data_IF_119070370007
#
_entry.id   IF_119070370007
#
_cell.length_a   1.000
_cell.length_b   1.000
_cell.length_c   1.000
_cell.angle_alpha   90.00
_cell.angle_beta   90.00
_cell.angle_gamma   90.00
#
_symmetry.space_group_name_H-M   'P 1'
#
loop_
_entity.id
_entity.type
_entity.pdbx_description
1 polymer ?
#
# COMPACT_ATOMS: atom_id res chain seq x y z
N UNK A 1 -10.49 -12.91 67.66
CA UNK A 1 -11.53 -12.10 66.90
C UNK A 1 -11.61 -11.22 65.96
N UNK A 2 -10.31 -10.50 65.83
CA UNK A 2 -9.93 -9.44 64.11
C UNK A 2 -10.26 -10.14 63.35
N UNK A 3 -10.01 -11.16 62.75
CA UNK A 3 -9.70 -12.50 61.74
C UNK A 3 -11.00 -12.84 61.47
N UNK A 4 -11.93 -13.21 62.53
CA UNK A 4 -13.01 -13.77 62.08
C UNK A 4 -14.63 -12.84 61.87
N UNK A 5 -13.83 -11.40 62.26
CA UNK A 5 -14.66 -10.50 61.87
C UNK A 5 -14.59 -10.09 60.44
N UNK A 6 -13.20 -10.00 60.20
CA UNK A 6 -12.73 -9.99 58.52
C UNK A 6 -13.32 -10.21 57.62
N UNK A 7 -13.56 -11.87 57.92
CA UNK A 7 -14.15 -12.75 56.95
C UNK A 7 -15.37 -12.26 56.75
N UNK A 8 -16.41 -12.39 58.07
CA UNK A 8 -17.78 -12.42 57.83
C UNK A 8 -17.82 -10.77 56.97
N UNK A 9 -17.29 -9.61 56.68
CA UNK A 9 -17.56 -8.35 56.49
C UNK A 9 -17.01 -8.82 54.66
N UNK A 10 -15.74 -9.38 54.26
CA UNK A 10 -15.56 -9.79 53.36
C UNK A 10 -16.80 -11.04 52.84
N UNK A 11 -17.16 -11.74 53.44
CA UNK A 11 -18.00 -12.70 52.56
C UNK A 11 -19.19 -11.83 52.31
N UNK A 12 -19.74 -10.93 53.31
CA UNK A 12 -21.04 -9.87 52.95
C UNK A 12 -20.93 -9.00 51.74
N UNK A 13 -19.77 -8.70 51.43
CA UNK A 13 -19.27 -7.56 50.15
C UNK A 13 -18.86 -8.83 49.45
N UNK A 14 -18.35 -9.85 49.24
CA UNK A 14 -18.75 -11.10 48.36
C UNK A 14 -20.10 -10.66 47.41
N UNK A 15 -20.92 -11.67 48.62
CA UNK A 15 -22.35 -11.69 48.64
C UNK A 15 -23.00 -10.62 47.77
N UNK A 16 -23.16 -9.18 48.02
CA UNK A 16 -23.16 -7.97 47.79
C UNK A 16 -22.19 -7.57 46.36
N UNK A 17 -21.04 -8.27 45.72
CA UNK A 17 -20.50 -8.21 44.90
C UNK A 17 -21.43 -9.04 43.35
N UNK A 18 -21.59 -10.29 43.95
CA UNK A 18 -22.48 -11.27 43.13
C UNK A 18 -23.59 -10.91 42.97
N UNK A 19 -24.10 -10.62 43.95
CA UNK A 19 -26.12 -10.56 43.46
C UNK A 19 -25.89 -9.21 43.11
N UNK A 20 -25.18 -7.94 42.61
CA UNK A 20 -24.66 -6.80 41.57
C UNK A 20 -24.29 -7.53 40.43
N UNK A 21 -24.02 -8.10 40.50
CA UNK A 21 -22.97 -8.96 38.87
C UNK A 21 -24.53 -9.87 38.48
N UNK A 22 -24.67 -10.64 39.41
CA UNK A 22 -25.92 -11.21 38.88
C UNK A 22 -26.86 -10.88 38.30
N UNK A 23 -27.14 -9.31 38.07
CA UNK A 23 -28.36 -8.35 37.72
C UNK A 23 -28.09 -8.16 36.76
N UNK A 24 -26.70 -7.83 36.30
CA UNK A 24 -26.08 -7.22 34.80
C UNK A 24 -25.99 -8.61 34.04
N UNK A 25 -26.16 -10.35 34.81
CA UNK A 25 -25.83 -11.17 33.37
C UNK A 25 -27.27 -11.10 32.55
N UNK A 26 -27.01 -10.75 31.41
CA UNK A 26 -27.27 -10.69 30.07
C UNK A 26 -27.41 -9.33 29.63
N UNK A 27 -26.51 -8.34 30.10
CA UNK A 27 -26.56 -6.69 29.46
C UNK A 27 -25.24 -6.89 28.63
N UNK A 28 -25.26 -6.04 27.41
CA UNK A 28 -24.02 -5.87 26.68
C UNK A 28 -22.92 -4.50 27.67
N UNK A 29 -22.02 -5.26 27.23
CA UNK A 29 -20.60 -4.79 28.12
C UNK A 29 -19.43 -4.03 26.95
N UNK A 30 -18.90 -3.90 27.07
CA UNK A 30 -17.40 -3.96 26.75
C UNK A 30 -16.22 -4.47 27.66
N UNK A 31 -16.15 -5.62 26.82
CA UNK A 31 -14.80 -6.52 27.80
C UNK A 31 -13.32 -6.12 27.22
N UNK A 32 -12.52 -6.55 28.29
CA UNK A 32 -11.17 -6.70 27.27
C UNK A 32 -10.36 -8.35 27.12
N UNK A 33 -10.07 -8.25 25.91
CA UNK A 33 -9.37 -9.31 25.51
C UNK A 33 -8.15 -9.29 25.27
N UNK A 34 -7.19 -10.57 25.31
CA UNK A 34 -5.58 -10.42 25.48
C UNK A 34 -5.29 -11.32 23.91
N UNK A 35 -4.92 -10.53 23.29
CA UNK A 35 -4.61 -11.31 21.69
C UNK A 35 -3.16 -12.62 22.25
N UNK A 36 -3.11 -13.27 21.16
CA UNK A 36 -1.86 -13.96 21.23
C UNK A 36 -0.45 -13.30 21.34
N UNK A 37 -0.64 -12.00 20.81
CA UNK A 37 0.82 -11.07 20.55
C UNK A 37 0.82 -9.67 21.97
N UNK A 38 0.00 -10.07 22.36
CA UNK A 38 0.12 -9.76 24.13
C UNK A 38 -0.69 -8.16 24.50
N UNK A 39 -1.39 -7.68 23.40
CA UNK A 39 -1.47 -6.61 23.35
C UNK A 39 -3.75 -6.90 24.02
N UNK A 40 -4.02 -5.86 25.04
CA UNK A 40 -5.31 -6.14 25.42
C UNK A 40 -5.78 -4.97 24.52
N UNK A 41 -7.10 -5.44 24.18
CA UNK A 41 -8.13 -4.75 23.53
C UNK A 41 -9.32 -4.69 23.87
N UNK A 42 -10.66 -3.64 23.85
CA UNK A 42 -11.51 -3.84 24.54
C UNK A 42 -12.57 -4.28 23.16
N UNK A 43 -13.33 -4.93 23.33
CA UNK A 43 -14.81 -5.63 22.66
C UNK A 43 -15.35 -6.05 23.13
N UNK A 44 -17.01 -5.11 22.31
CA UNK A 44 -18.62 -5.39 23.08
C UNK A 44 -18.56 -6.48 22.93
N UNK A 45 -19.05 -7.09 24.20
CA UNK A 45 -19.42 -8.35 24.63
C UNK A 45 -20.68 -8.25 25.54
N UNK A 46 -21.31 -9.68 25.61
CA UNK A 46 -22.87 -10.15 26.27
C UNK A 46 -22.26 -10.71 28.23
N UNK A 47 -22.70 -10.18 28.68
CA UNK A 47 -22.19 -11.17 30.09
C UNK A 47 -23.29 -12.37 30.07
N UNK A 48 -22.36 -13.25 30.26
CA UNK A 48 -23.60 -15.02 30.17
C UNK A 48 -23.86 -15.28 31.53
N UNK A 49 -22.64 -15.33 32.52
CA UNK A 49 -22.88 -15.88 34.04
C UNK A 49 -21.90 -15.25 34.94
N UNK A 50 -22.13 -15.04 35.96
CA UNK A 50 -21.30 -15.09 37.56
C UNK A 50 -20.47 -16.41 37.66
N UNK A 51 -19.31 -16.12 37.30
CA UNK A 51 -17.91 -17.52 37.78
C UNK A 51 -18.13 -17.28 39.65
N UNK A 52 -18.00 -18.47 40.01
CA UNK A 52 -17.60 -18.47 41.59
C UNK A 52 -16.53 -18.49 42.32
N UNK A 53 -15.25 -18.14 41.46
CA UNK A 53 -14.23 -18.22 41.86
C UNK A 53 -13.69 -16.34 42.13
N UNK A 54 -13.45 -16.23 43.11
CA UNK A 54 -13.15 -14.95 43.85
C UNK A 54 -11.62 -14.54 43.60
N UNK A 55 -10.95 -13.59 42.80
CA UNK A 55 -9.75 -12.91 42.63
C UNK A 55 -9.59 -11.55 43.70
N UNK A 56 -8.61 -11.68 44.45
CA UNK A 56 -8.06 -10.39 45.22
C UNK A 56 -7.46 -9.53 43.84
N UNK A 57 -7.75 -8.38 43.50
CA UNK A 57 -7.16 -7.22 42.46
C UNK A 57 -6.24 -7.20 42.78
N UNK A 58 -4.93 -6.50 42.25
CA UNK A 58 -3.59 -6.01 42.56
C UNK A 58 -3.94 -5.22 43.63
N UNK A 59 -5.10 -4.23 43.82
CA UNK A 59 -5.28 -3.11 44.73
C UNK A 59 -5.84 -3.75 46.16
N UNK A 60 -5.86 -4.93 46.37
CA UNK A 60 -6.55 -5.81 47.79
C UNK A 60 -7.78 -5.58 47.73
N UNK A 61 -8.25 -5.53 46.75
CA UNK A 61 -9.99 -5.70 46.71
C UNK A 61 -10.48 -6.59 46.31
N UNK A 62 -11.39 -7.84 46.82
CA UNK A 62 -12.23 -8.61 46.56
C UNK A 62 -12.92 -8.44 45.12
N UNK A 63 -12.41 -9.40 44.16
CA UNK A 63 -13.51 -8.75 42.23
C UNK A 63 -13.47 -10.25 42.26
N UNK A 64 -15.09 -10.20 41.35
CA UNK A 64 -15.70 -11.77 40.67
C UNK A 64 -15.11 -11.82 39.14
N UNK A 65 -15.01 -12.86 38.63
CA UNK A 65 -14.94 -13.11 37.35
C UNK A 65 -16.13 -13.20 36.25
N UNK A 66 -16.34 -12.46 35.99
CA UNK A 66 -17.69 -12.40 34.63
C UNK A 66 -17.05 -13.38 33.36
N UNK A 67 -17.75 -14.34 33.10
CA UNK A 67 -18.36 -15.09 31.76
C UNK A 67 -18.47 -14.08 31.04
N UNK A 68 -17.73 -13.74 29.72
CA UNK A 68 -18.51 -12.89 28.54
C UNK A 68 -18.09 -13.66 27.30
N UNK A 69 -18.95 -12.93 26.19
CA UNK A 69 -19.01 -13.82 25.61
C UNK A 69 -18.99 -12.53 24.27
N UNK A 70 -17.76 -11.88 23.35
CA UNK A 70 -17.48 -11.15 22.66
C UNK A 70 -19.00 -11.37 21.56
N UNK A 71 -19.40 -10.01 20.87
CA UNK A 71 -20.66 -10.15 20.25
C UNK A 71 -19.55 -9.83 18.38
N UNK A 72 -18.53 -9.31 18.33
CA UNK A 72 -18.08 -9.08 17.27
C UNK A 72 -16.60 -9.82 17.27
N UNK A 73 -16.31 -10.96 17.07
CA UNK A 73 -15.63 -11.83 16.99
C UNK A 73 -14.33 -11.49 15.80
N UNK A 74 -13.49 -11.01 16.12
CA UNK A 74 -12.46 -10.54 15.16
C UNK A 74 -11.18 -11.87 15.07
N UNK A 75 -10.78 -12.88 15.75
CA UNK A 75 -10.64 -13.59 15.78
C UNK A 75 -11.00 -15.31 16.32
N UNK A 76 -10.41 -16.45 15.71
CA UNK A 76 -11.44 -17.83 15.56
C UNK A 76 -11.35 -18.08 16.82
N UNK A 77 -10.50 -17.54 18.21
CA UNK A 77 -10.79 -17.78 19.62
C UNK A 77 -11.98 -17.10 20.49
N UNK A 78 -12.22 -15.95 19.65
CA UNK A 78 -13.45 -15.18 20.34
C UNK A 78 -15.22 -15.61 19.46
N UNK A 79 -14.76 -16.66 18.89
CA UNK A 79 -16.47 -17.22 18.13
C UNK A 79 -16.73 -17.87 18.83
N UNK A 80 -17.89 -17.95 19.58
CA UNK A 80 -18.58 -18.63 20.51
C UNK A 80 -18.64 -19.86 19.86
N UNK A 81 -18.74 -21.15 20.87
CA UNK A 81 -19.69 -22.43 20.61
C UNK A 81 -20.71 -22.88 20.71
N UNK A 82 -21.13 -22.83 19.15
CA UNK A 82 -22.67 -23.26 19.23
C UNK A 82 -22.95 -24.18 20.29
N UNK A 83 -22.77 -25.46 19.88
CA UNK A 83 -22.77 -26.40 21.32
C UNK A 83 -22.76 -26.19 22.33
N UNK A 84 -21.71 -25.32 23.33
CA UNK A 84 -21.91 -24.81 25.00
C UNK A 84 -22.91 -23.77 25.36
N UNK A 85 -23.56 -23.00 23.90
CA UNK A 85 -24.45 -22.12 24.06
C UNK A 85 -26.03 -23.35 24.29
N UNK A 86 -26.12 -24.07 23.39
CA UNK A 86 -26.91 -25.55 23.93
C UNK A 86 -27.12 -26.08 24.61
N UNK A 87 -26.06 -26.15 25.14
CA UNK A 87 -25.63 -27.01 26.89
C UNK A 87 -25.23 -28.41 26.07
N UNK A 88 -24.55 -28.85 25.10
CA UNK A 88 -24.45 -29.90 24.72
C UNK A 88 -23.29 -30.28 24.41
N UNK A 89 -22.27 -29.32 24.44
CA UNK A 89 -20.46 -29.23 24.34
C UNK A 89 -19.87 -30.92 25.02
N UNK A 90 -19.46 -31.17 24.72
CA UNK A 90 -18.89 -31.93 25.33
C UNK A 90 -17.11 -32.12 25.96
N UNK A 91 -16.32 -31.06 25.23
CA UNK A 91 -15.12 -30.31 25.45
C UNK A 91 -15.08 -29.86 26.48
N UNK A 92 -13.98 -29.40 27.43
CA UNK A 92 -13.54 -28.25 28.11
C UNK A 92 -13.35 -27.14 27.48
N UNK A 93 -13.35 -25.79 27.76
CA UNK A 93 -13.23 -24.63 27.60
C UNK A 93 -11.80 -24.61 26.87
N UNK A 94 -10.65 -25.43 27.26
CA UNK A 94 -9.44 -25.54 26.88
C UNK A 94 -9.18 -26.30 25.26
N UNK A 95 -10.03 -27.42 25.03
CA UNK A 95 -10.21 -28.70 24.48
C UNK A 95 -11.08 -28.37 23.24
N UNK A 96 -12.02 -27.18 23.55
CA UNK A 96 -13.20 -26.74 22.09
C UNK A 96 -12.25 -26.43 21.45
N UNK A 97 -12.61 -26.00 20.15
CA UNK A 97 -12.26 -25.18 19.25
C UNK A 97 -12.75 -24.03 18.82
N UNK A 98 -13.90 -23.39 19.53
CA UNK A 98 -14.57 -22.79 19.83
C UNK A 98 -14.55 -21.83 21.10
N UNK A 99 -14.78 -20.76 21.30
CA UNK A 99 -15.08 -20.40 22.89
C UNK A 99 -16.27 -20.55 23.55
N UNK A 100 -16.07 -20.93 24.76
CA UNK A 100 -16.67 -21.26 25.98
C UNK A 100 -16.91 -19.44 26.83
N UNK A 101 -16.62 -18.27 25.96
CA UNK A 101 -16.35 -17.46 26.62
C UNK A 101 -15.30 -17.04 27.17
N UNK A 102 -14.80 -15.44 27.61
CA UNK A 102 -13.53 -15.09 28.39
C UNK A 102 -14.21 -14.93 29.57
N UNK A 103 -13.27 -15.08 30.87
CA UNK A 103 -13.48 -15.06 32.15
C UNK A 103 -12.29 -13.38 32.01
N UNK A 104 -13.21 -12.42 32.44
CA UNK A 104 -12.64 -11.41 32.85
C UNK A 104 -13.58 -10.66 34.23
N UNK A 105 -12.51 -9.73 34.70
CA UNK A 105 -12.90 -9.25 36.05
C UNK A 105 -13.22 -8.00 36.04
N UNK A 106 -14.66 -8.23 36.65
CA UNK A 106 -16.20 -7.05 37.20
C UNK A 106 -15.80 -6.00 37.37
N UNK A 107 -14.33 -5.58 37.48
CA UNK A 107 -13.59 -4.21 37.72
C UNK A 107 -13.09 -3.80 36.07
N UNK A 108 -12.69 -4.79 35.40
CA UNK A 108 -12.50 -4.29 34.18
C UNK A 108 -13.66 -4.06 33.28
N UNK A 109 -14.68 -4.45 33.16
CA UNK A 109 -15.58 -4.35 32.46
C UNK A 109 -16.50 -2.75 31.99
N UNK A 110 -16.64 -2.03 30.43
CA UNK A 110 -16.74 -0.90 30.73
C UNK A 110 -18.14 -1.05 29.85
N UNK A 111 -18.95 0.43 29.73
CA UNK A 111 -20.28 0.30 29.22
C UNK A 111 -20.13 -0.05 27.51
N UNK A 112 -21.28 -0.80 27.24
CA UNK A 112 -20.79 -0.75 25.63
C UNK A 112 -21.16 0.17 24.62
N UNK A 113 -20.16 -0.20 23.90
CA UNK A 113 -19.89 0.65 22.87
C UNK A 113 -21.20 0.86 21.44
N UNK A 114 -22.36 1.20 21.42
CA UNK A 114 -23.31 1.32 20.51
C UNK A 114 -22.61 2.43 19.13
N UNK A 115 -22.60 0.86 17.75
CA UNK A 115 -22.23 1.63 16.59
C UNK A 115 -22.49 2.47 16.09
N UNK A 116 -22.07 4.05 15.78
CA UNK A 116 -22.62 5.24 15.79
C UNK A 116 -22.26 5.47 13.90
N UNK A 117 -24.06 5.32 13.43
CA UNK A 117 -23.75 5.14 11.96
C UNK A 117 -23.74 6.69 11.62
N UNK A 118 -23.87 7.66 12.18
CA UNK A 118 -24.08 8.92 11.55
C UNK A 118 -22.67 9.27 11.10
N UNK A 119 -21.81 8.85 11.33
CA UNK A 119 -20.34 8.97 11.34
C UNK A 119 -19.89 8.36 10.25
N UNK A 120 -20.68 7.40 9.63
CA UNK A 120 -20.20 6.57 8.60
C UNK A 120 -20.23 7.06 7.42
N UNK A 121 -18.46 7.56 6.56
CA UNK A 121 -18.76 8.68 5.74
C UNK A 121 -17.49 7.56 4.90
N UNK A 122 -17.46 8.01 3.48
CA UNK A 122 -16.04 7.68 3.23
C UNK A 122 -14.92 7.15 3.55
N UNK A 123 -14.17 6.49 3.32
CA UNK A 123 -13.05 5.90 3.96
C UNK A 123 -12.62 5.92 5.39
N UNK A 124 -13.89 5.92 6.30
CA UNK A 124 -14.38 5.70 7.25
C UNK A 124 -14.33 3.82 7.88
N UNK A 125 -13.20 3.29 8.95
CA UNK A 125 -12.57 2.38 9.25
C UNK A 125 -14.13 1.34 10.07
N UNK A 126 -14.36 0.38 9.57
CA UNK A 126 -14.97 -0.23 9.61
C UNK A 126 -14.98 -2.02 10.22
N UNK A 127 -15.51 -2.73 11.08
CA UNK A 127 -15.60 -3.73 11.35
C UNK A 127 -16.42 -4.27 10.32
N UNK A 128 -16.43 -5.63 9.22
CA UNK A 128 -17.79 -6.27 8.34
C UNK A 128 -17.42 -7.80 8.53
N UNK A 129 -18.68 -8.28 9.10
CA UNK A 129 -18.59 -9.46 9.32
C UNK A 129 -18.62 -10.75 8.07
N UNK A 130 -18.01 -11.52 8.09
CA UNK A 130 -18.09 -12.30 6.56
C UNK A 130 -18.62 -14.21 7.11
N UNK A 131 -18.86 -14.85 5.95
CA UNK A 131 -19.49 -15.82 6.08
C UNK A 131 -19.14 -16.83 7.37
N UNK A 132 -17.62 -16.44 7.37
CA UNK A 132 -16.84 -17.25 8.58
C UNK A 132 -17.26 -16.72 10.04
N UNK A 133 -18.42 -16.32 10.41
CA UNK A 133 -18.81 -15.34 11.52
C UNK A 133 -17.99 -14.59 11.40
N UNK A 134 -16.39 -14.26 11.41
CA UNK A 134 -15.59 -13.44 12.08
C UNK A 134 -15.51 -11.84 11.30
N UNK A 135 -15.46 -10.95 12.34
CA UNK A 135 -15.24 -9.58 11.90
C UNK A 135 -13.95 -8.78 11.41
N UNK A 136 -13.78 -8.61 10.11
CA UNK A 136 -12.71 -8.68 9.61
C UNK A 136 -12.58 -7.00 9.46
N UNK A 137 -11.38 -5.89 9.35
CA UNK A 137 -11.02 -4.77 9.24
C UNK A 137 -11.42 -4.28 7.75
N UNK A 138 -11.83 -3.36 7.19
CA UNK A 138 -12.05 -2.78 6.60
C UNK A 138 -12.14 -1.04 6.01
N UNK A 139 -12.43 -0.58 5.36
CA UNK A 139 -12.94 1.11 4.91
C UNK A 139 -13.51 0.97 3.50
N UNK A 140 -14.76 2.04 4.26
CA UNK A 140 -15.96 2.52 3.37
C UNK A 140 -15.52 3.15 1.87
N UNK A 141 -16.13 2.40 1.10
CA UNK A 141 -16.12 3.14 -0.45
C UNK A 141 -17.32 4.01 -0.78
N UNK A 142 -18.30 3.71 -0.46
CA UNK A 142 -19.81 4.32 -0.45
C UNK A 142 -20.57 3.43 0.58
N UNK A 143 -21.86 4.68 0.93
CA UNK A 143 -23.04 4.71 1.65
C UNK A 143 -24.36 4.91 1.27
N UNK A 144 -24.76 3.86 0.98
CA UNK A 144 -26.43 4.27 0.69
C UNK A 144 -27.36 3.99 2.18
N UNK A 145 -27.90 5.36 2.74
CA UNK A 145 -28.34 5.12 4.05
C UNK A 145 -29.78 5.31 3.40
N UNK A 146 -30.21 5.12 2.51
CA UNK A 146 -31.51 4.69 1.58
C UNK A 146 -31.87 3.28 2.22
N UNK A 147 -30.99 2.38 1.30
CA UNK A 147 -31.44 1.05 1.51
C UNK A 147 -30.81 0.19 2.28
N UNK A 148 -30.09 1.64 3.38
CA UNK A 148 -28.84 0.67 4.55
C UNK A 148 -28.14 -0.23 4.17
N UNK A 149 -27.28 0.25 3.57
CA UNK A 149 -26.34 -1.09 2.50
C UNK A 149 -24.86 0.10 2.41
N UNK A 150 -23.50 -0.45 2.42
CA UNK A 150 -22.14 -0.36 2.42
C UNK A 150 -21.51 -0.47 1.66
N UNK A 151 -20.54 0.00 1.01
CA UNK A 151 -19.29 -0.94 0.25
C UNK A 151 -18.64 -0.93 1.07
N UNK A 152 -18.06 -1.89 1.45
CA UNK A 152 -16.29 -1.76 1.87
C UNK A 152 -15.26 -2.43 1.45
N UNK A 153 -14.06 -1.56 1.42
CA UNK A 153 -13.25 -2.45 1.17
C UNK A 153 -12.18 -3.05 1.94
N UNK A 154 -12.28 -4.91 2.25
CA UNK A 154 -11.65 -5.60 3.34
C UNK A 154 -10.24 -4.67 3.06
N UNK A 155 -9.42 -5.60 4.47
CA UNK A 155 -8.00 -5.35 4.61
C UNK A 155 -7.86 -6.87 4.08
N UNK A 156 -6.38 -7.45 3.59
CA UNK A 156 -5.92 -8.21 3.23
C UNK A 156 -6.24 -9.28 2.56
N UNK A 157 -7.21 -9.24 2.00
CA UNK A 157 -7.81 -9.92 0.77
C UNK A 157 -7.20 -9.77 -0.61
N UNK A 158 -7.25 -10.36 -1.52
CA UNK A 158 -6.79 -10.90 -2.73
C UNK A 158 -7.78 -9.59 -3.65
N UNK A 159 -6.81 -8.93 -4.20
CA UNK A 159 -7.79 -8.12 -5.18
C UNK A 159 -9.25 -7.99 -5.55
N UNK A 160 -9.65 -9.69 -6.26
CA UNK A 160 -10.79 -9.45 -6.81
C UNK A 160 -11.92 -9.70 -6.01
N UNK A 161 -11.89 -9.68 -4.50
CA UNK A 161 -12.84 -9.96 -3.62
C UNK A 161 -13.04 -8.97 -2.44
N UNK A 162 -12.21 -7.71 -2.61
CA UNK A 162 -11.90 -6.74 -1.92
C UNK A 162 -12.91 -5.70 -1.41
N UNK A 163 -13.70 -5.94 -2.43
CA UNK A 163 -14.97 -5.13 -2.27
C UNK A 163 -16.31 -5.44 -2.18
N UNK A 164 -16.93 -5.03 -1.25
CA UNK A 164 -18.48 -6.28 -0.90
C UNK A 164 -19.53 -5.16 -0.76
N UNK A 165 -20.58 -5.73 -0.83
CA UNK A 165 -21.54 -5.22 -0.21
C UNK A 165 -21.89 -5.47 1.03
N UNK A 166 -22.30 -4.61 2.10
CA UNK A 166 -22.53 -5.35 3.55
C UNK A 166 -23.67 -4.35 4.17
N UNK A 167 -24.60 -5.13 4.86
CA UNK A 167 -25.61 -4.25 5.35
C UNK A 167 -25.13 -3.67 6.34
N UNK A 168 -25.89 -2.51 7.03
CA UNK A 168 -25.55 -2.18 8.02
C UNK A 168 -25.26 -3.44 9.66
N UNK A 169 -26.35 -3.51 9.39
CA UNK A 169 -26.29 -5.01 10.61
C UNK A 169 -24.82 -6.05 10.84
N UNK A 170 -24.27 -6.08 9.49
CA UNK A 170 -22.96 -6.71 9.45
C UNK A 170 -21.71 -5.54 9.27
N UNK A 171 -22.19 -4.41 9.66
CA UNK A 171 -21.50 -3.46 9.54
C UNK A 171 -21.03 -2.87 10.94
N UNK A 172 -19.39 -2.47 11.48
CA UNK A 172 -19.33 -2.10 12.89
C UNK A 172 -18.42 -0.67 12.64
N UNK A 173 -18.94 0.60 12.49
CA UNK A 173 -17.66 1.76 12.60
C UNK A 173 -16.99 1.74 13.44
N UNK A 174 -15.60 1.82 13.22
CA UNK A 174 -14.95 2.14 14.24
C UNK A 174 -14.44 3.70 14.65
N UNK A 175 -15.38 4.23 15.50
CA UNK A 175 -15.08 5.95 15.99
C UNK A 175 -13.52 6.11 16.07
N UNK A 176 -12.96 6.97 14.93
CA UNK A 176 -11.48 7.36 15.85
C UNK A 176 -11.82 8.34 16.81
N UNK A 177 -12.45 8.43 17.40
CA UNK A 177 -12.61 9.41 18.63
C UNK A 177 -12.10 8.74 20.34
N UNK A 178 -11.77 7.53 20.18
CA UNK A 178 -11.75 6.46 21.08
C UNK A 178 -9.81 6.37 21.70
N UNK A 179 -9.54 6.50 19.95
CA UNK A 179 -7.94 6.03 20.16
C UNK A 179 -7.31 7.29 19.93
N UNK A 180 -7.08 8.76 20.50
CA UNK A 180 -6.30 9.66 20.67
C UNK A 180 -5.17 9.37 20.55
N UNK A 181 -4.14 7.64 20.74
CA UNK A 181 -3.02 7.79 21.33
C UNK A 181 -2.20 6.97 19.83
N UNK A 182 -3.11 6.86 18.94
CA UNK A 182 -2.26 6.07 17.50
C UNK A 182 -2.46 6.85 16.06
N UNK A 183 -2.99 8.20 16.59
CA UNK A 183 -2.82 9.40 15.25
C UNK A 183 -1.05 10.13 15.38
N UNK A 184 0.10 9.28 14.82
CA UNK A 184 0.57 10.05 14.07
C UNK A 184 0.21 10.38 12.36
N UNK A 185 -0.44 12.04 12.95
CA UNK A 185 -0.51 13.04 11.86
C UNK A 185 -0.40 12.65 10.38
N UNK A 186 -2.07 12.84 9.63
CA UNK A 186 -2.03 13.69 8.28
C UNK A 186 -3.03 14.24 8.49
N UNK A 187 -2.77 15.21 9.07
CA UNK A 187 -4.04 16.81 8.26
C UNK A 187 -3.72 17.30 7.70
N UNK A 188 -4.74 17.15 6.63
CA UNK A 188 -5.08 17.97 5.20
C UNK A 188 -5.16 19.41 5.86
N UNK A 189 -4.29 20.56 5.24
CA UNK A 189 -4.88 21.68 6.30
C UNK A 189 -4.45 22.65 4.70
N UNK A 190 -5.73 23.19 4.36
CA UNK A 190 -5.66 24.06 3.08
C UNK A 190 -5.50 25.18 3.48
N UNK A 191 -4.61 25.80 3.34
CA UNK A 191 -4.51 27.76 2.85
C UNK A 191 -3.82 27.65 1.38
N UNK A 192 -5.25 28.74 0.57
CA UNK A 192 -5.03 29.07 -0.42
C UNK A 192 -3.80 30.41 -0.54
N UNK A 193 -2.86 30.24 -1.24
CA UNK A 193 -2.62 31.63 -2.05
C UNK A 193 -1.02 31.65 -2.84
N UNK A 194 -0.59 31.32 -4.08
CA UNK A 194 -0.04 32.13 -5.07
C UNK A 194 1.20 31.61 -5.36
N UNK A 195 1.50 30.55 -6.77
CA UNK A 195 2.20 31.27 -7.58
C UNK A 195 3.91 31.77 -7.50
N UNK A 196 4.40 30.15 -7.55
CA UNK A 196 5.74 29.45 -8.48
C UNK A 196 7.01 28.83 -8.18
N UNK A 197 7.12 27.99 -9.49
CA UNK A 197 8.04 27.49 -9.58
C UNK A 197 7.90 25.86 -8.83
N UNK A 198 8.22 24.85 -9.76
CA UNK A 198 8.14 23.15 -10.08
C UNK A 198 9.43 22.82 -9.47
N UNK A 199 9.79 22.04 -8.07
CA UNK A 199 10.78 20.83 -7.99
C UNK A 199 10.55 20.05 -6.75
N UNK A 200 9.46 19.69 -6.54
CA UNK A 200 9.04 18.49 -5.38
C UNK A 200 8.33 17.51 -5.64
N UNK A 201 7.85 16.71 -7.43
CA UNK A 201 7.55 15.72 -7.48
C UNK A 201 8.08 14.07 -7.34
N UNK A 202 9.46 14.30 -7.09
CA UNK A 202 10.06 13.53 -7.44
C UNK A 202 10.74 12.37 -6.22
N UNK A 203 10.33 12.80 -4.82
CA UNK A 203 10.38 12.33 -3.14
C UNK A 203 9.01 10.94 -3.35
N UNK A 204 8.22 11.35 -3.14
CA UNK A 204 6.95 10.76 -2.78
C UNK A 204 6.88 9.36 -3.49
N UNK A 205 7.42 9.87 -5.10
CA UNK A 205 7.15 8.45 -6.12
C UNK A 205 8.57 6.99 -5.69
N UNK A 206 9.64 8.26 -5.03
CA UNK A 206 10.54 7.01 -4.66
C UNK A 206 10.36 6.28 -3.27
N UNK A 207 9.14 7.07 -2.45
CA UNK A 207 8.82 6.20 -1.23
C UNK A 207 7.90 5.46 -1.71
N UNK A 208 7.33 5.69 -2.57
CA UNK A 208 6.27 4.80 -3.11
C UNK A 208 6.78 3.44 -3.64
N UNK A 209 7.90 3.50 -4.50
CA UNK A 209 8.58 2.53 -4.96
C UNK A 209 9.57 1.61 -4.14
N UNK A 210 10.00 2.52 -2.86
CA UNK A 210 10.61 1.48 -1.61
C UNK A 210 9.65 0.47 -1.16
N UNK A 211 8.76 1.01 -0.89
CA UNK A 211 7.22 0.05 0.25
C UNK A 211 7.10 -1.23 -1.04
N UNK A 212 7.05 -0.75 -2.17
CA UNK A 212 6.75 -1.88 -3.24
C UNK A 212 7.44 -3.17 -3.20
N UNK A 213 8.94 -2.33 -3.39
CA UNK A 213 10.47 -3.13 -3.23
C UNK A 213 10.05 -3.98 -2.04
N UNK A 214 10.06 -3.27 -0.47
CA UNK A 214 10.09 -4.35 0.52
C UNK A 214 8.76 -5.47 0.95
N UNK A 215 7.61 -4.62 -0.07
CA UNK A 215 6.75 -5.78 0.08
C UNK A 215 7.06 -7.28 -1.22
N UNK A 216 8.00 -6.97 -2.25
CA UNK A 216 8.05 -8.02 -2.93
C UNK A 216 9.49 -8.83 -2.82
N UNK A 217 10.42 -8.53 -1.48
CA UNK A 217 11.94 -8.91 -1.20
C UNK A 217 10.95 -10.11 0.17
N UNK A 218 10.15 -9.51 0.95
CA UNK A 218 9.77 -10.38 1.99
C UNK A 218 8.07 -11.38 1.44
N UNK A 219 7.48 -11.33 0.02
CA UNK A 219 6.82 -12.13 -0.72
C UNK A 219 7.32 -13.61 -0.89
N UNK A 220 7.19 -14.52 -0.14
CA UNK A 220 8.03 -15.51 -0.37
C UNK A 220 6.77 -16.68 -1.73
N UNK A 221 7.02 -16.38 -2.89
CA UNK A 221 6.30 -17.21 -3.76
C UNK A 221 6.69 -18.71 -3.62
N UNK A 222 6.11 -19.48 -2.87
CA UNK A 222 6.69 -20.84 -2.85
C UNK A 222 5.26 -21.48 -3.56
N UNK A 223 6.00 -21.51 -5.07
CA UNK A 223 4.57 -21.76 -5.83
C UNK A 223 5.12 -23.13 -6.47
N UNK A 224 5.95 -24.10 -4.82
CA UNK A 224 5.89 -25.53 -5.57
C UNK A 224 5.59 -26.07 -4.17
N UNK A 225 5.08 -27.11 -4.24
CA UNK A 225 4.53 -28.27 -3.13
C UNK A 225 5.89 -28.67 -2.67
N UNK A 226 5.83 -28.58 -0.85
CA UNK A 226 6.75 -29.11 -0.14
C UNK A 226 7.01 -30.95 -0.48
N UNK A 227 8.31 -31.17 -0.78
CA UNK A 227 8.23 -32.66 -1.44
C UNK A 227 8.49 -33.00 -3.33
N UNK A 228 8.16 -31.29 -3.72
CA UNK A 228 8.79 -31.19 -5.28
C UNK A 228 10.13 -31.85 -5.58
N UNK A 229 11.00 -31.94 -4.79
CA UNK A 229 12.46 -32.03 -5.29
C UNK A 229 12.15 -33.77 -4.90
N UNK A 230 11.38 -34.40 -4.81
CA UNK A 230 11.64 -35.79 -4.77
C UNK A 230 10.57 -36.24 -5.90
N UNK A 231 10.20 -35.66 -6.01
CA UNK A 231 8.96 -36.18 -7.16
C UNK A 231 9.41 -37.31 -8.48
N UNK A 232 11.03 -37.08 -8.64
CA UNK A 232 11.60 -38.40 -9.23
C UNK A 232 12.70 -38.93 -8.49
N UNK A 233 12.34 -39.22 -7.35
CA UNK A 233 13.09 -40.09 -5.84
C UNK A 233 12.43 -40.56 -5.63
N UNK A 234 12.95 -41.61 -4.63
CA UNK A 234 12.18 -42.85 -3.62
C UNK A 234 11.42 -42.41 -2.55
N UNK A 235 11.48 -40.58 -2.39
CA UNK A 235 10.78 -40.24 -0.95
C UNK A 235 11.82 -40.15 -0.26
N UNK A 236 13.12 -40.33 -0.18
CA UNK A 236 13.86 -40.56 1.04
C UNK A 236 13.91 -39.94 1.92
N UNK A 237 13.71 -38.36 1.84
CA UNK A 237 14.50 -37.03 2.70
C UNK A 237 12.81 -36.89 3.07
N UNK A 238 11.44 -37.47 2.79
CA UNK A 238 10.67 -36.92 2.93
C UNK A 238 10.40 -38.08 4.66
N UNK A 239 10.64 -38.97 4.49
CA UNK A 239 10.57 -40.21 5.26
C UNK A 239 11.44 -40.24 6.07
N UNK A 240 12.46 -39.47 5.75
CA UNK A 240 13.68 -39.58 7.05
C UNK A 240 13.11 -38.22 8.35
N UNK A 241 12.78 -37.24 7.29
CA UNK A 241 12.12 -35.67 8.39
C UNK A 241 11.00 -36.93 8.91
N UNK A 242 10.21 -37.55 8.53
CA UNK A 242 9.15 -38.41 9.68
C UNK A 242 9.49 -39.10 10.34
N UNK A 243 10.65 -39.88 9.96
CA UNK A 243 11.25 -40.63 11.04
C UNK A 243 11.63 -39.73 12.37
N UNK A 244 12.04 -39.07 11.71
CA UNK A 244 12.98 -37.67 12.91
C UNK A 244 11.55 -36.63 13.73
N UNK A 245 10.70 -36.88 13.66
CA UNK A 245 9.17 -36.26 14.11
C UNK A 245 9.03 -35.17 13.39
N UNK A 246 9.15 -35.01 12.01
CA UNK A 246 8.24 -33.92 10.98
C UNK A 246 6.91 -34.48 10.65
N UNK A 247 6.16 -33.40 11.24
CA UNK A 247 4.54 -33.71 10.84
C UNK A 247 4.14 -32.46 9.91
N UNK A 248 4.03 -33.41 8.63
CA UNK A 248 3.59 -32.40 6.99
C UNK A 248 2.57 -31.26 7.91
N UNK A 249 2.87 -30.08 6.80
CA UNK A 249 2.21 -28.64 7.60
C UNK A 249 2.29 -27.76 8.62
N UNK A 250 3.48 -28.73 9.61
CA UNK A 250 3.96 -27.75 10.44
C UNK A 250 5.54 -27.67 10.63
N UNK A 251 6.08 -27.03 11.62
CA UNK A 251 7.46 -26.35 11.54
C UNK A 251 8.51 -27.63 11.81
N UNK A 252 9.98 -27.33 10.94
CA UNK A 252 10.81 -28.36 12.11
C UNK A 252 10.95 -28.33 13.10
N UNK A 253 11.23 -29.17 14.52
CA UNK A 253 11.54 -28.76 15.34
C UNK A 253 10.42 -29.62 16.99
N UNK A 254 10.99 -29.66 17.91
CA UNK A 254 10.53 -30.87 19.06
C UNK A 254 9.02 -30.04 19.12
N UNK A 255 8.50 -28.96 19.04
CA UNK A 255 7.85 -27.73 19.56
C UNK A 255 6.68 -27.67 18.13
N UNK A 256 7.23 -27.91 16.54
CA UNK A 256 6.38 -27.82 15.40
C UNK A 256 6.70 -25.70 15.18
N UNK A 257 7.91 -25.50 16.20
CA UNK A 257 7.39 -23.69 15.91
C UNK A 257 8.64 -23.10 14.55
N UNK A 258 9.23 -24.22 13.61
CA UNK A 258 10.04 -23.68 13.16
C UNK A 258 9.39 -23.06 11.91
N UNK A 259 10.62 -22.87 10.71
CA UNK A 259 9.52 -22.39 9.50
C UNK A 259 8.80 -23.62 8.51
N UNK A 260 7.87 -23.04 8.23
CA UNK A 260 7.19 -24.03 7.91
C UNK A 260 7.05 -23.98 6.00
N UNK A 261 7.41 -22.66 5.53
CA UNK A 261 7.65 -22.49 4.41
C UNK A 261 9.08 -22.91 3.85
N UNK A 262 9.51 -23.20 3.09
CA UNK A 262 11.26 -23.59 2.69
C UNK A 262 11.45 -21.91 2.01
N UNK A 263 12.75 -22.15 2.69
CA UNK A 263 13.43 -20.66 1.85
C UNK A 263 13.86 -20.99 0.69
N UNK A 264 13.86 -20.35 -0.51
CA UNK A 264 14.13 -20.64 -1.85
C UNK A 264 15.48 -19.89 -1.83
N UNK A 265 16.47 -20.37 -2.54
CA UNK A 265 18.27 -19.69 -2.54
C UNK A 265 17.95 -19.40 -4.17
N UNK A 266 17.66 -18.16 -4.06
CA UNK A 266 17.96 -17.13 -5.11
C UNK A 266 19.78 -17.40 -5.89
N UNK A 267 20.30 -18.01 -7.09
CA UNK A 267 21.33 -17.46 -7.44
C UNK A 267 21.53 -15.85 -8.16
N UNK A 268 22.53 -14.92 -7.39
CA UNK A 268 22.66 -13.75 -7.88
C UNK A 268 23.77 -14.23 -8.94
N UNK A 269 23.98 -12.82 -9.84
CA UNK A 269 25.01 -12.61 -11.12
C UNK A 269 26.61 -12.55 -10.27
N UNK A 270 27.64 -13.51 -10.53
CA UNK A 270 28.81 -13.26 -10.03
C UNK A 270 29.65 -12.05 -10.67
N UNK A 271 29.94 -11.96 -9.25
CA UNK A 271 31.37 -10.44 -9.71
C UNK A 271 30.31 -9.23 -9.14
N UNK A 272 29.04 -9.24 -8.52
CA UNK A 272 28.39 -8.13 -7.99
C UNK A 272 28.28 -8.01 -6.86
N UNK A 273 27.91 -6.89 -6.24
CA UNK A 273 27.39 -6.72 -4.76
C UNK A 273 25.67 -6.64 -4.95
N UNK A 274 25.60 -7.24 -3.64
CA UNK A 274 24.03 -7.43 -2.99
C UNK A 274 23.20 -6.51 -3.42
N UNK A 275 23.73 -5.21 -2.96
CA UNK A 275 23.26 -3.83 -3.32
C UNK A 275 22.89 -3.89 -4.99
N UNK A 276 23.55 -3.88 -6.17
CA UNK A 276 23.68 -3.84 -7.64
C UNK A 276 22.91 -4.67 -7.73
N UNK A 277 22.69 -6.12 -7.31
CA UNK A 277 21.44 -6.78 -8.04
C UNK A 277 20.59 -6.06 -7.07
N UNK A 278 20.06 -5.81 -6.03
CA UNK A 278 18.93 -5.22 -5.57
C UNK A 278 18.62 -4.01 -6.65
N UNK A 279 19.04 -3.06 -7.11
CA UNK A 279 18.59 -2.15 -8.04
C UNK A 279 18.56 -2.15 -9.01
N UNK A 280 19.08 -3.42 -9.42
CA UNK A 280 18.53 -4.12 -11.28
C UNK A 280 16.94 -4.98 -10.91
N UNK A 281 16.85 -5.35 -9.92
CA UNK A 281 15.90 -6.11 -9.41
C UNK A 281 14.57 -4.89 -9.55
N UNK A 282 14.49 -4.10 -8.69
CA UNK A 282 13.81 -3.27 -8.74
C UNK A 282 13.85 -2.31 -9.78
N UNK A 283 14.39 -2.19 -10.28
CA UNK A 283 14.46 -1.48 -11.45
C UNK A 283 13.53 -2.86 -13.14
N UNK A 284 13.83 -3.85 -12.60
CA UNK A 284 13.33 -4.78 -13.22
C UNK A 284 11.54 -5.06 -13.21
N UNK A 285 11.21 -5.08 -12.04
CA UNK A 285 9.48 -4.77 -11.34
C UNK A 285 9.26 -5.98 -12.18
N UNK A 286 9.69 -7.02 -11.65
CA UNK A 286 9.28 -8.66 -12.03
C UNK A 286 9.41 -9.32 -13.17
N UNK A 287 10.50 -8.84 -13.66
CA UNK A 287 10.71 -9.88 -15.67
C UNK A 287 11.85 -10.56 -15.15
N UNK A 288 12.00 -11.61 -15.72
CA UNK A 288 13.04 -12.92 -15.39
C UNK A 288 14.05 -12.49 -15.93
N UNK A 289 14.46 -11.83 -17.00
CA UNK A 289 15.40 -11.28 -18.16
C UNK A 289 16.00 -10.33 -17.85
N UNK A 290 16.93 -9.86 -16.64
CA UNK A 290 17.88 -9.52 -16.25
C UNK A 290 18.71 -8.52 -17.48
N UNK A 291 19.02 -9.05 -18.44
CA UNK A 291 20.45 -8.66 -19.66
C UNK A 291 19.12 -7.41 -20.61
N UNK A 292 17.93 -7.83 -20.11
CA UNK A 292 17.25 -7.33 -21.44
C UNK A 292 16.57 -5.72 -20.80
N UNK A 293 16.71 -5.61 -19.28
CA UNK A 293 16.48 -4.32 -18.33
C UNK A 293 17.65 -3.65 -18.55
N UNK A 294 18.89 -3.97 -18.20
CA UNK A 294 20.28 -3.03 -18.32
C UNK A 294 20.30 -2.74 -19.83
N UNK A 295 19.97 -3.31 -20.47
CA UNK A 295 20.14 -2.62 -22.42
C UNK A 295 19.10 -1.63 -22.46
N UNK A 296 17.73 -1.67 -21.60
CA UNK A 296 17.02 -0.82 -21.88
C UNK A 296 17.49 0.80 -21.06
N UNK A 297 17.81 0.52 -19.98
CA UNK A 297 17.68 1.65 -18.89
C UNK A 297 18.94 1.93 -19.52
N UNK A 298 20.57 1.49 -20.23
CA UNK A 298 21.24 2.32 -20.83
C UNK A 298 21.10 3.28 -22.03
N UNK A 299 20.04 2.68 -22.82
CA UNK A 299 19.47 3.10 -23.88
C UNK A 299 18.50 4.80 -23.95
N UNK A 300 17.94 4.15 -22.15
CA UNK A 300 16.97 5.73 -22.17
C UNK A 300 17.90 6.82 -21.51
N UNK A 301 19.51 6.14 -20.63
CA UNK A 301 20.14 7.28 -20.02
C UNK A 301 20.71 7.84 -21.48
N UNK A 302 21.43 6.60 -22.44
CA UNK A 302 21.59 7.86 -23.52
C UNK A 302 20.79 8.80 -24.29
N UNK A 303 19.59 8.52 -24.25
CA UNK A 303 19.02 9.42 -24.94
C UNK A 303 18.30 10.81 -24.53
N UNK A 304 18.14 10.18 -22.86
CA UNK A 304 18.12 11.86 -21.92
C UNK A 304 19.57 13.09 -21.82
N UNK A 305 20.57 12.11 -22.28
CA UNK A 305 21.85 12.68 -22.41
C UNK A 305 21.62 14.04 -23.87
N UNK A 306 21.61 12.74 -24.89
CA UNK A 306 21.09 13.90 -26.47
C UNK A 306 20.22 14.81 -26.03
N UNK A 307 19.24 14.93 -25.35
CA UNK A 307 18.14 15.45 -25.37
C UNK A 307 18.67 16.98 -24.51
N UNK A 308 19.15 16.51 -23.61
CA UNK A 308 20.24 17.48 -22.32
C UNK A 308 21.36 18.28 -23.17
N UNK A 309 21.88 17.72 -23.63
CA UNK A 309 22.81 18.19 -24.86
C UNK A 309 22.31 18.90 -25.83
N UNK A 310 21.35 18.76 -26.40
CA UNK A 310 20.75 19.11 -27.73
C UNK A 310 19.91 20.70 -26.57
N UNK A 311 19.42 20.68 -25.22
CA UNK A 311 19.25 21.32 -25.10
C UNK A 311 19.97 22.87 -24.48
N UNK A 312 21.31 22.47 -24.01
CA UNK A 312 22.25 22.63 -23.95
C UNK A 312 23.04 23.73 -25.10
N UNK A 313 23.11 22.92 -26.13
CA UNK A 313 23.60 23.88 -26.83
C UNK A 313 22.27 24.86 -27.91
N UNK A 314 20.93 24.53 -27.84
CA UNK A 314 20.11 25.68 -28.31
C UNK A 314 20.09 26.58 -26.88
N UNK A 315 20.42 26.72 -26.04
CA UNK A 315 20.69 27.90 -24.69
C UNK A 315 21.57 28.98 -25.04
N UNK A 316 22.75 27.84 -25.40
CA UNK A 316 24.16 28.42 -25.60
C UNK A 316 23.95 29.31 -27.13
N UNK A 317 22.79 29.18 -27.98
CA UNK A 317 22.49 29.92 -28.70
C UNK A 317 21.98 31.12 -28.93
N UNK A 318 21.78 31.31 -27.52
CA UNK A 318 19.96 32.42 -27.33
C UNK A 318 21.09 33.56 -26.94
N UNK A 319 21.29 34.29 -27.46
CA UNK A 319 22.19 35.55 -27.35
C UNK A 319 21.36 36.50 -26.37
N UNK A 320 21.75 36.22 -25.32
CA UNK A 320 20.81 37.62 -24.17
C UNK A 320 21.24 38.92 -24.36
N UNK A 321 20.23 39.72 -24.04
CA UNK A 321 19.72 41.37 -23.99
C UNK A 321 21.15 42.04 -23.07
N UNK A 322 21.80 40.82 -21.98
CA UNK A 322 23.19 41.07 -21.44
C UNK A 322 24.21 41.15 -22.17
N UNK A 323 24.25 40.67 -23.15
CA UNK A 323 25.61 39.90 -23.94
C UNK A 323 25.88 41.31 -25.08
N UNK A 324 24.75 41.86 -25.49
CA UNK A 324 24.42 42.68 -26.27
C UNK A 324 24.87 44.19 -25.68
N UNK A 325 24.76 43.89 -24.27
CA UNK A 325 25.06 45.34 -23.27
C UNK A 325 26.38 45.68 -23.19
N UNK A 326 26.78 44.31 -22.79
CA UNK A 326 28.50 44.22 -22.51
C UNK A 326 29.13 43.72 -24.12
N UNK A 327 28.60 43.81 -25.32
CA UNK A 327 29.72 43.68 -26.46
C UNK A 327 29.34 45.39 -27.02
N UNK A 328 28.04 45.98 -26.90
CA UNK A 328 28.17 47.22 -27.59
C UNK A 328 27.58 48.29 -27.47
N UNK A 329 28.00 48.63 -25.22
CA UNK A 329 27.02 49.63 -24.55
C UNK A 329 28.47 50.17 -23.64
N UNK A 330 29.10 48.98 -23.07
CA UNK A 330 30.21 48.67 -22.11
C UNK A 330 31.02 48.80 -22.79
N UNK A 331 31.32 48.37 -24.04
CA UNK A 331 32.99 48.12 -24.65
C UNK A 331 33.16 49.52 -25.27
N UNK A 332 32.96 50.62 -24.83
CA UNK A 332 33.28 52.21 -25.81
C UNK A 332 33.39 52.89 -24.95
N UNK A 333 34.09 53.07 -23.66
CA UNK A 333 35.03 54.35 -23.45
C UNK A 333 36.48 54.23 -23.00
N UNK A 334 37.48 55.03 -23.15
CA UNK A 334 38.90 55.07 -23.77
C UNK A 334 39.48 55.38 -22.34
N UNK A 335 41.32 54.65 -22.57
CA UNK A 335 42.41 55.15 -23.02
C UNK A 335 43.43 54.24 -22.86
N UNK A 336 44.00 54.51 -23.91
CA UNK A 336 45.78 54.57 -24.16
C UNK A 336 46.50 53.33 -23.86
N UNK A 337 46.90 52.26 -25.10
CA UNK A 337 48.37 52.25 -25.58
C UNK A 337 48.65 50.74 -25.27
N UNK A 338 48.66 50.48 -26.66
CA UNK A 338 49.38 48.92 -27.05
C UNK A 338 48.66 48.40 -28.04
N UNK A 339 49.40 48.20 -29.34
CA UNK A 339 49.31 46.90 -30.52
C UNK A 339 47.64 46.76 -30.95
N UNK A 340 47.86 47.07 -32.51
CA UNK A 340 47.05 46.74 -33.41
C UNK A 340 47.00 45.05 -33.29
N UNK A 341 46.03 44.80 -33.37
CA UNK A 341 45.74 43.01 -34.12
C UNK A 341 44.25 43.19 -34.09
N UNK A 342 43.88 43.28 -35.15
CA UNK A 342 42.55 42.75 -35.79
C UNK A 342 43.11 41.72 -35.78
N UNK A 343 41.47 40.47 -35.56
CA UNK A 343 41.66 39.42 -35.85
C UNK A 343 40.53 40.11 -37.53
N UNK A 344 40.94 40.07 -38.59
CA UNK A 344 40.33 39.97 -39.82
C UNK A 344 39.79 38.27 -39.53
N UNK A 345 38.19 38.69 -39.50
CA UNK A 345 37.37 37.30 -40.21
C UNK A 345 37.25 37.55 -41.46
N UNK A 346 38.27 36.95 -42.35
CA UNK A 346 38.56 36.45 -43.86
C UNK A 346 36.98 35.39 -44.01
N UNK A 347 35.74 35.89 -44.41
CA UNK A 347 34.76 35.17 -45.09
C UNK A 347 35.95 34.19 -45.82
N UNK A 348 36.51 33.37 -45.88
CA UNK A 348 37.19 32.33 -46.85
C UNK A 348 35.56 32.08 -47.17
N UNK A 349 34.56 32.08 -47.99
CA UNK A 349 33.52 30.92 -48.46
C UNK A 349 34.47 29.82 -48.85
N UNK A 350 34.44 28.99 -48.23
CA UNK A 350 34.78 27.62 -47.99
C UNK A 350 33.70 26.85 -48.66
N UNK A 351 33.60 25.92 -49.39
CA UNK A 351 33.05 25.06 -50.47
C UNK A 351 31.70 24.17 -49.29
N UNK A 352 31.03 24.39 -49.02
CA UNK A 352 30.32 23.90 -48.51
C UNK A 352 29.90 22.63 -48.92
N UNK A 353 30.29 22.02 -50.64
CA UNK A 353 29.80 21.13 -51.58
C UNK A 353 30.62 20.12 -51.14
N UNK A 354 32.20 20.09 -50.62
CA UNK A 354 33.31 19.49 -50.03
C UNK A 354 32.92 18.59 -49.16
N UNK A 355 31.72 18.67 -47.66
CA UNK A 355 31.64 18.16 -46.51
C UNK A 355 30.43 17.02 -47.01
N UNK A 356 29.22 17.01 -48.60
CA UNK A 356 28.72 16.06 -48.48
C UNK A 356 29.31 14.85 -49.14
N UNK A 357 29.63 13.86 -48.73
CA UNK A 357 30.08 12.30 -49.37
C UNK A 357 29.12 12.42 -50.29
N UNK A 358 28.97 11.24 -51.02
CA UNK A 358 28.03 10.94 -51.96
C UNK A 358 27.02 9.75 -51.08
N UNK A 359 27.90 9.29 -50.19
CA UNK A 359 26.41 8.75 -49.23
C UNK A 359 25.43 9.91 -48.34
N UNK A 360 26.02 10.84 -47.97
CA UNK A 360 25.17 12.36 -47.41
C UNK A 360 24.34 12.74 -48.81
N UNK A 361 24.52 12.35 -49.76
CA UNK A 361 23.19 13.35 -50.88
C UNK A 361 22.69 12.61 -50.95
N UNK A 362 23.23 10.90 -50.81
CA UNK A 362 21.49 9.89 -51.80
C UNK A 362 20.60 9.74 -50.17
N UNK A 363 21.61 10.09 -48.78
CA UNK A 363 20.67 9.69 -47.96
C UNK A 363 19.24 10.99 -47.79
N UNK A 364 19.96 12.19 -48.14
CA UNK A 364 19.09 13.34 -48.31
C UNK A 364 18.07 13.38 -49.41
N UNK A 365 19.00 12.88 -50.50
CA UNK A 365 17.86 12.68 -51.70
C UNK A 365 16.42 11.73 -51.59
N UNK A 366 16.96 10.61 -50.94
CA UNK A 366 15.90 9.80 -50.40
C UNK A 366 14.75 10.29 -49.17
N UNK A 367 15.44 11.43 -48.41
CA UNK A 367 14.89 12.21 -47.46
C UNK A 367 13.64 13.30 -48.54
N UNK A 368 14.55 13.98 -48.88
CA UNK A 368 13.55 14.74 -50.05
C UNK A 368 12.54 13.94 -50.95
N UNK A 369 12.93 13.03 -51.23
CA UNK A 369 11.80 11.84 -52.01
C UNK A 369 10.68 12.10 -51.14
N UNK A 370 10.75 11.68 -49.62
CA UNK A 370 9.99 11.04 -48.84
C UNK A 370 9.07 12.07 -48.54
N UNK A 371 9.37 13.44 -48.30
CA UNK A 371 9.20 14.68 -48.20
C UNK A 371 8.34 14.85 -49.11
N UNK A 372 8.44 15.09 -50.14
CA UNK A 372 7.91 15.49 -51.46
C UNK A 372 6.85 14.27 -51.91
N UNK A 373 6.49 13.26 -51.47
CA UNK A 373 5.32 12.24 -51.24
C UNK A 373 4.57 12.79 -49.54
N UNK A 374 4.74 12.80 -49.28
CA UNK A 374 4.23 13.46 -47.50
C UNK A 374 3.66 14.21 -48.57
N UNK A 375 4.12 15.91 -49.10
CA UNK A 375 3.33 16.79 -49.09
C UNK A 375 2.37 16.96 -50.28
N UNK A 376 2.77 15.82 -51.32
CA UNK A 376 2.10 15.80 -52.21
C UNK A 376 0.69 14.88 -51.99
N UNK A 377 0.71 13.62 -50.90
CA UNK A 377 -0.55 13.27 -50.04
C UNK A 377 -1.16 14.35 -49.31
N UNK A 378 -0.33 15.29 -48.50
CA UNK A 378 -1.22 16.48 -47.72
C UNK A 378 -2.07 17.21 -49.01
N UNK A 379 -1.19 17.61 -49.90
CA UNK A 379 -2.26 18.24 -51.58
C UNK A 379 -3.15 17.66 -51.47
N UNK A 380 -3.09 16.22 -51.54
CA UNK A 380 -3.96 15.69 -52.39
C UNK A 380 -5.39 15.26 -51.37
N UNK A 381 -5.00 15.44 -50.04
CA UNK A 381 -5.95 15.80 -49.07
C UNK A 381 -6.72 16.63 -49.34
N UNK A 382 -6.08 18.23 -49.08
CA UNK A 382 -6.28 19.41 -49.06
C UNK A 382 -7.16 19.58 -50.54
N UNK A 383 -6.80 18.77 -51.45
CA UNK A 383 -7.75 19.39 -52.77
C UNK A 383 -8.55 18.15 -52.78
N UNK A 384 -9.23 17.27 -52.30
CA UNK A 384 -10.26 16.58 -51.89
C UNK A 384 -11.55 17.35 -50.84
N UNK A 385 -10.19 17.99 -49.66
CA UNK A 385 -11.66 18.76 -49.16
C UNK A 385 -11.81 20.23 -49.63
N UNK A 386 -10.81 20.75 -50.23
CA UNK A 386 -11.40 21.60 -51.66
C UNK A 386 -12.66 21.20 -52.44
N UNK A 387 -12.68 20.42 -53.26
CA UNK A 387 -13.69 20.12 -54.03
C UNK A 387 -14.83 19.55 -53.23
N UNK A 388 -15.07 18.88 -51.74
CA UNK A 388 -15.96 18.65 -51.27
C UNK A 388 -16.81 20.15 -50.37
N UNK A 389 -15.55 20.79 -50.23
CA UNK A 389 -16.50 22.42 -49.77
C UNK A 389 -16.27 23.70 -51.38
N UNK A 390 -16.64 23.01 -52.19
CA UNK A 390 -16.57 24.01 -53.18
C UNK A 390 -17.87 24.36 -53.18
N UNK A 391 -18.82 24.22 -52.83
CA UNK A 391 -20.05 24.99 -52.86
C UNK A 391 -20.05 26.22 -51.64
N UNK A 392 -19.46 26.36 -50.89
CA UNK A 392 -18.74 26.78 -49.26
C UNK A 392 -19.00 28.38 -50.18
N UNK A 393 -19.83 29.25 -50.15
CA UNK A 393 -19.31 30.80 -50.66
C UNK A 393 -18.65 31.27 -49.56
N UNK A 394 -18.35 31.17 -48.59
CA UNK A 394 -17.65 31.92 -47.54
C UNK A 394 -15.94 31.13 -47.80
N UNK A 395 -15.74 29.88 -48.24
CA UNK A 395 -14.68 28.98 -48.07
C UNK A 395 -14.03 29.90 -49.86
N UNK A 396 -14.65 30.07 -50.89
CA UNK A 396 -14.48 30.76 -51.79
C UNK A 396 -13.82 31.58 -51.81
N UNK A 397 -14.47 32.84 -51.20
CA UNK A 397 -13.99 34.07 -50.84
C UNK A 397 -12.81 34.34 -49.98
N UNK A 398 -12.26 33.37 -49.35
CA UNK A 398 -10.92 33.25 -48.49
C UNK A 398 -9.62 32.47 -49.36
N UNK A 399 -10.39 31.92 -50.66
CA UNK A 399 -9.18 31.48 -51.44
C UNK A 399 -8.97 32.28 -52.53
N UNK A 400 -9.72 33.61 -52.75
CA UNK A 400 -9.54 34.30 -53.79
C UNK A 400 -9.31 35.91 -53.13
N UNK A 401 -9.21 35.78 -52.02
CA UNK A 401 -8.04 37.18 -50.76
C UNK A 401 -6.52 36.34 -51.08
#
# INVERSE_FOLDING_TARGET
>A
SRHILRNADEEKQLEDLRTKYQGMVGEKCSAPHEHSWGAISYYNALICAVDDEVIVNSNGVLDVRLRVLYTNPTHREMLPCTFYLEGECRFDEVRCRYSHGALVPGSSIREYQPPDFHKLARNCPVLAKLQDRLWHRGRVLCVNFVEQNCLVRLDGQEHKERERDFKFEDVFPLTTADNEDEELSSADDDSEYNESDSEEADDMEAARQARIVELSLFTIKSTERLGAWEEYTKGIGSKLMEKMGYIHGTGLGSDGRGIVTPVSAQILPQGRSLDACMELREAANGDKDYFSVERKLKRAQRRQQAVNEKAYARDAQRTDVFSFLNGSVLGAAPNTGGDSKEPETKKSRTNDLQEHSTKTLNVESVRLADDIRRKQRDIAKVKQSLDRNSNDKQLQKRLQA
#
